data_IF_160470073073
#
_entry.id   IF_160470073073
#
_cell.length_a   1.000
_cell.length_b   1.000
_cell.length_c   1.000
_cell.angle_alpha   90.00
_cell.angle_beta   90.00
_cell.angle_gamma   90.00
#
_symmetry.space_group_name_H-M   'P 1'
#
loop_
_entity.id
_entity.type
_entity.pdbx_description
1 polymer ?
#
# COMPACT_ATOMS: atom_id res chain seq x y z
N UNK A 1 -9.80 -3.40 -2.64
CA UNK A 1 -9.43 -4.95 -2.54
C UNK A 1 -7.77 -4.69 -3.29
N UNK A 2 -6.93 -5.87 -2.92
CA UNK A 2 -5.21 -5.95 -3.11
C UNK A 2 -5.28 -7.48 -3.99
N UNK A 3 -5.15 -7.82 -5.13
CA UNK A 3 -5.17 -9.25 -5.65
C UNK A 3 -3.13 -8.87 -5.71
N UNK A 4 -2.22 -9.77 -5.45
CA UNK A 4 -0.80 -10.29 -5.80
C UNK A 4 -1.35 -11.39 -7.46
N UNK A 5 -0.75 -10.81 -8.48
CA UNK A 5 -0.80 -11.66 -9.76
C UNK A 5 0.14 -12.82 -9.68
N UNK A 6 0.61 -12.57 -8.70
CA UNK A 6 1.71 -14.30 -8.70
C UNK A 6 3.48 -13.93 -9.68
N UNK A 7 3.27 -13.00 -10.00
CA UNK A 7 4.38 -12.90 -10.72
C UNK A 7 5.80 -12.09 -10.35
N UNK A 8 5.50 -11.84 -9.33
CA UNK A 8 6.59 -11.55 -8.08
C UNK A 8 6.76 -9.45 -8.57
N UNK A 9 5.98 -9.15 -9.71
CA UNK A 9 6.19 -7.57 -9.88
C UNK A 9 4.84 -7.28 -9.70
N UNK A 10 3.52 -7.45 -9.97
CA UNK A 10 2.45 -7.02 -10.34
C UNK A 10 1.30 -7.13 -9.57
N UNK A 11 0.12 -6.52 -9.12
CA UNK A 11 -0.96 -6.51 -7.85
C UNK A 11 -2.18 -5.36 -8.90
N UNK A 12 -2.68 -6.34 -8.73
CA UNK A 12 -4.12 -5.95 -9.05
C UNK A 12 -4.95 -5.04 -7.78
N UNK A 13 -5.49 -3.63 -8.40
CA UNK A 13 -5.85 -2.67 -7.06
C UNK A 13 -7.78 -2.48 -7.92
N UNK A 14 -8.16 -2.53 -6.72
CA UNK A 14 -9.47 -2.32 -6.69
C UNK A 14 -10.04 -1.43 -5.37
N UNK A 15 -10.01 -0.20 -5.48
CA UNK A 15 -10.17 0.58 -4.44
C UNK A 15 -11.79 0.80 -4.49
N UNK A 16 -12.03 1.16 -2.49
CA UNK A 16 -13.41 1.23 -2.68
C UNK A 16 -13.30 2.92 -2.61
N UNK A 17 -15.24 3.02 -2.92
CA UNK A 17 -15.09 4.63 -3.34
C UNK A 17 -14.63 5.53 -2.41
N UNK A 18 -14.61 5.42 -0.93
CA UNK A 18 -13.94 6.12 0.22
C UNK A 18 -12.62 6.03 -0.25
N UNK A 19 -11.75 5.05 -0.80
CA UNK A 19 -10.57 5.54 -0.64
C UNK A 19 -10.17 5.95 -2.04
N UNK A 20 -10.37 6.44 -2.88
CA UNK A 20 -10.55 6.95 -3.76
C UNK A 20 -10.67 8.28 -3.90
N UNK A 21 -11.48 8.81 -3.24
CA UNK A 21 -11.79 9.94 -2.40
C UNK A 21 -10.63 10.69 -2.05
N UNK A 22 -9.86 9.93 -0.84
CA UNK A 22 -8.80 10.78 -0.57
C UNK A 22 -7.96 10.40 -0.63
N UNK A 23 -7.76 9.43 -1.85
CA UNK A 23 -6.43 9.10 -2.37
C UNK A 23 -6.63 10.18 -3.58
N UNK A 24 -6.97 11.19 -3.96
CA UNK A 24 -6.89 11.74 -5.16
C UNK A 24 -7.47 11.10 -6.48
N UNK A 25 -8.45 10.25 -6.25
CA UNK A 25 -8.62 9.26 -7.66
C UNK A 25 -7.60 8.58 -8.47
N UNK A 26 -7.07 7.75 -8.03
CA UNK A 26 -5.72 7.10 -8.22
C UNK A 26 -6.30 6.43 -9.65
N UNK A 27 -5.74 5.32 -10.70
CA UNK A 27 -6.77 4.49 -11.91
C UNK A 27 -6.83 3.49 -10.52
N UNK A 28 -8.12 2.93 -11.00
CA UNK A 28 -8.91 1.95 -10.20
C UNK A 28 -9.40 1.07 -10.77
N UNK A 29 -9.45 -0.12 -10.49
CA UNK A 29 -9.41 -1.52 -11.15
C UNK A 29 -8.42 -2.05 -12.30
N UNK A 30 -7.28 -1.46 -11.65
CA UNK A 30 -6.51 -1.51 -12.60
C UNK A 30 -5.14 -2.58 -11.90
N UNK A 31 -4.31 -2.86 -12.88
CA UNK A 31 -2.82 -3.70 -12.70
C UNK A 31 -1.61 -2.46 -11.95
N UNK A 32 -1.35 -2.44 -11.04
CA UNK A 32 -0.16 -1.73 -10.37
C UNK A 32 1.21 -2.27 -10.31
N UNK A 33 2.44 -2.07 -10.55
CA UNK A 33 3.79 -2.28 -9.85
C UNK A 33 3.69 -1.98 -8.00
N UNK A 34 4.70 -3.66 -8.00
CA UNK A 34 4.46 -3.18 -6.45
C UNK A 34 6.03 -3.27 -6.06
N UNK A 35 6.21 -3.18 -5.20
CA UNK A 35 7.72 -2.54 -4.15
C UNK A 35 7.54 -3.41 -2.82
N UNK A 36 8.63 -3.80 -2.00
CA UNK A 36 8.31 -4.05 -0.63
C UNK A 36 9.87 -3.46 -0.14
N UNK A 37 9.68 -2.15 0.66
CA UNK A 37 10.98 -1.66 1.08
C UNK A 37 11.18 -1.52 2.46
N UNK A 38 12.66 -1.15 2.85
CA UNK A 38 12.75 -0.92 4.28
C UNK A 38 13.23 0.41 4.30
N UNK A 39 12.15 1.46 4.54
CA UNK A 39 12.58 2.63 3.94
C UNK A 39 13.24 3.33 3.01
N UNK A 40 13.37 4.05 2.69
CA UNK A 40 14.38 4.44 1.84
C UNK A 40 15.51 3.68 1.72
N UNK A 41 15.92 2.80 2.12
CA UNK A 41 17.25 2.09 2.29
C UNK A 41 16.96 0.97 0.66
N UNK A 42 15.87 0.80 0.13
CA UNK A 42 15.67 -0.11 -0.56
C UNK A 42 14.50 -1.38 -0.79
N UNK A 43 14.47 -1.94 -1.83
CA UNK A 43 13.78 -3.20 -2.10
C UNK A 43 14.11 -4.19 -1.02
N UNK A 44 13.21 -5.04 -0.26
CA UNK A 44 13.39 -6.22 0.81
C UNK A 44 12.28 -7.06 0.71
N UNK A 45 11.95 -8.53 0.95
CA UNK A 45 11.20 -9.02 1.44
C UNK A 45 10.15 -8.12 2.58
N UNK A 46 8.82 -8.68 1.88
CA UNK A 46 7.66 -8.53 2.74
C UNK A 46 7.67 -8.63 4.28
N UNK A 47 8.85 -9.61 4.89
CA UNK A 47 8.48 -10.24 6.25
C UNK A 47 9.42 -9.35 6.73
N UNK A 48 10.44 -8.83 6.29
CA UNK A 48 11.21 -7.30 6.76
C UNK A 48 11.08 -5.95 6.56
N UNK A 49 9.91 -5.64 5.32
CA UNK A 49 9.54 -4.67 5.07
C UNK A 49 8.86 -3.31 5.55
N UNK A 50 9.34 -2.28 5.98
CA UNK A 50 8.68 -1.04 6.41
C UNK A 50 7.78 -0.61 5.82
N UNK A 51 8.07 -0.38 4.58
CA UNK A 51 6.58 -0.08 3.51
C UNK A 51 6.57 -0.63 2.69
N UNK A 52 4.88 -0.84 1.87
CA UNK A 52 4.87 -1.00 0.92
C UNK A 52 4.68 -0.18 -0.45
N UNK A 53 5.33 0.11 -1.44
CA UNK A 53 4.65 1.22 -2.76
C UNK A 53 4.18 0.37 -3.96
N UNK A 54 2.91 0.75 -4.26
CA UNK A 54 2.44 0.77 -5.36
C UNK A 54 2.13 1.43 -6.95
N UNK A 55 3.02 1.55 -7.60
CA UNK A 55 3.18 2.63 -9.12
C UNK A 55 2.48 1.73 -10.09
N UNK A 56 1.62 2.79 -10.81
CA UNK A 56 1.06 2.99 -12.19
C UNK A 56 1.70 3.31 -13.18
N UNK A 57 2.29 2.82 -13.92
CA UNK A 57 3.13 3.25 -15.15
C UNK A 57 2.82 4.15 -16.34
N UNK A 58 1.22 4.06 -15.84
CA UNK A 58 0.36 4.53 -17.63
C UNK A 58 0.20 6.52 -16.97
N UNK A 59 0.20 6.66 -15.41
CA UNK A 59 -0.60 7.29 -14.83
C UNK A 59 0.76 8.25 -13.62
N UNK A 60 1.22 7.68 -13.81
CA UNK A 60 3.02 7.91 -13.29
C UNK A 60 2.74 8.15 -11.67
N UNK A 61 1.97 7.19 -11.34
CA UNK A 61 0.98 8.09 -10.00
C UNK A 61 1.96 6.67 -9.05
N UNK A 62 2.44 7.10 -7.51
CA UNK A 62 2.61 6.18 -6.64
C UNK A 62 2.05 6.61 -5.67
N UNK A 63 1.88 5.46 -4.73
CA UNK A 63 1.18 5.15 -3.68
C UNK A 63 2.23 4.61 -2.48
N UNK A 64 2.28 5.67 -1.35
CA UNK A 64 3.17 4.02 -0.58
C UNK A 64 2.39 4.14 0.69
N UNK A 65 2.37 3.11 1.21
CA UNK A 65 1.55 2.56 2.74
C UNK A 65 3.14 2.13 3.69
N UNK A 66 2.57 2.47 4.76
CA UNK A 66 3.42 2.16 6.10
C UNK A 66 2.72 0.65 6.08
N UNK A 67 4.09 -0.21 6.57
CA UNK A 67 4.18 -1.30 6.73
C UNK A 67 4.09 -1.85 8.48
N UNK A 68 4.93 -0.26 9.00
CA UNK A 68 4.93 -0.40 10.45
C UNK A 68 3.55 0.09 11.03
N UNK A 69 3.01 -0.98 11.61
CA UNK A 69 1.46 -0.71 12.41
C UNK A 69 2.08 -0.88 13.71
N UNK A 70 2.01 -0.46 14.85
CA UNK A 70 2.58 -0.48 16.29
C UNK A 70 1.69 -1.66 17.19
N UNK A 71 1.94 -2.46 17.34
CA UNK A 71 1.50 -3.47 17.68
C UNK A 71 1.03 -4.79 17.07
N UNK A 72 0.22 -4.24 16.19
CA UNK A 72 -0.25 -5.38 14.87
C UNK A 72 0.74 -5.80 13.97
N UNK A 73 1.61 -5.80 13.43
CA UNK A 73 3.10 -5.88 13.02
C UNK A 73 2.73 -6.84 11.19
N UNK A 74 3.33 -7.02 10.50
CA UNK A 74 3.37 -7.86 9.17
C UNK A 74 3.62 -9.00 10.08
N UNK A 75 2.76 -10.31 9.59
CA UNK A 75 3.25 -11.64 9.88
C UNK A 75 3.05 -12.30 8.89
N UNK A 76 3.16 -13.68 9.05
CA UNK A 76 3.30 -14.63 7.18
C UNK A 76 1.83 -14.63 6.59
N UNK A 77 1.10 -14.38 7.67
CA UNK A 77 -0.36 -14.91 7.98
C UNK A 77 -1.31 -13.49 7.41
N UNK A 78 -0.84 -12.23 7.73
CA UNK A 78 -1.22 -11.17 7.65
C UNK A 78 0.13 -9.86 7.80
N UNK A 79 -0.64 -9.03 6.24
CA UNK A 79 0.20 -7.60 6.34
C UNK A 79 -0.69 -6.56 6.84
N UNK A 80 -0.56 -5.64 7.43
CA UNK A 80 -0.75 -4.66 7.71
C UNK A 80 -0.56 -3.54 7.51
N UNK A 81 -1.59 -2.64 6.94
CA UNK A 81 -0.79 -1.08 6.39
C UNK A 81 -1.19 0.09 6.98
N UNK A 82 -0.73 1.01 7.09
CA UNK A 82 -1.38 2.51 7.54
C UNK A 82 -1.34 3.13 6.25
N UNK A 83 -2.75 3.87 6.35
CA UNK A 83 -3.13 4.55 5.47
C UNK A 83 -2.29 5.46 3.99
N UNK A 84 -2.67 5.45 3.03
CA UNK A 84 -1.02 5.81 2.05
C UNK A 84 -1.77 6.98 2.26
N UNK A 85 -0.97 7.59 2.78
CA UNK A 85 -1.22 9.45 2.52
C UNK A 85 -0.32 9.64 1.31
N UNK A 86 -1.28 10.73 0.11
CA UNK A 86 -0.07 11.23 -0.48
C UNK A 86 0.48 12.61 0.42
N UNK A 87 1.71 12.38 0.17
CA UNK A 87 2.11 13.71 1.06
C UNK A 87 2.25 13.37 2.23
N UNK A 88 2.83 12.77 3.44
CA UNK A 88 3.18 13.13 4.40
C UNK A 88 2.26 13.24 5.46
N UNK A 89 1.18 13.09 5.28
CA UNK A 89 0.46 13.05 6.82
C UNK A 89 -0.69 11.82 7.33
N UNK A 90 -0.17 10.85 8.21
CA UNK A 90 -0.93 10.14 8.93
C UNK A 90 -2.07 10.15 9.30
N UNK A 91 -3.15 9.53 8.74
CA UNK A 91 -4.83 9.20 9.60
C UNK A 91 -4.74 8.66 10.46
N UNK A 92 -5.56 8.44 11.18
CA UNK A 92 -5.41 7.82 12.59
C UNK A 92 -7.20 7.24 12.66
N UNK A 93 -7.81 6.10 12.39
CA UNK A 93 -9.10 5.99 12.72
C UNK A 93 -9.13 5.47 14.12
N UNK A 94 -9.59 5.29 14.72
CA UNK A 94 -10.69 5.15 15.45
C UNK A 94 -11.74 5.08 15.66
N UNK A 95 -11.78 3.33 15.63
CA UNK A 95 -13.14 2.96 15.63
C UNK A 95 -14.54 3.48 16.71
N UNK A 96 -15.27 4.06 16.82
CA UNK A 96 -16.69 4.25 17.37
C UNK A 96 -17.11 2.97 17.86
N UNK A 97 -17.72 2.82 19.27
CA UNK A 97 -17.55 1.74 20.04
C UNK A 97 -19.33 1.29 18.87
#
# INVERSE_FOLDING_TARGET
>A
TMTFNGDGETVYIDFSPEFLDVLNNPPNEETYFYAFTWYSFGECRYDVATEFKIHNEVSDISLTFSLYLEGEGTSKDKIAFSYPTPGDQSVIFIRDK
#
